data_IF_284660363534
#
_entry.id   IF_284660363534
#
_cell.length_a   1.000
_cell.length_b   1.000
_cell.length_c   1.000
_cell.angle_alpha   90.00
_cell.angle_beta   90.00
_cell.angle_gamma   90.00
#
_symmetry.space_group_name_H-M   'P 1'
#
loop_
_entity.id
_entity.type
_entity.pdbx_description
1 polymer ?
#
# COMPACT_ATOMS: atom_id res chain seq x y z
N UNK A 1 40.89 -28.87 13.49
CA UNK A 1 39.27 -28.59 13.63
C UNK A 1 37.92 -29.63 13.63
N UNK A 2 37.34 -28.90 14.72
CA UNK A 2 36.03 -29.69 15.31
C UNK A 2 35.10 -29.93 14.88
N UNK A 3 34.43 -30.79 14.95
CA UNK A 3 33.13 -31.35 14.51
C UNK A 3 32.19 -30.21 14.65
N UNK A 4 32.02 -29.75 15.34
CA UNK A 4 31.16 -28.76 15.66
C UNK A 4 31.91 -27.41 14.25
N UNK A 5 32.79 -27.19 14.53
CA UNK A 5 33.30 -25.97 13.62
C UNK A 5 32.42 -26.59 11.93
N UNK A 6 32.45 -27.74 11.55
CA UNK A 6 32.09 -28.49 10.11
C UNK A 6 30.20 -28.45 10.48
N UNK A 7 29.85 -28.12 11.46
CA UNK A 7 28.28 -28.09 11.75
C UNK A 7 28.08 -26.73 11.48
N UNK A 8 29.08 -26.20 12.30
CA UNK A 8 28.43 -24.83 11.77
C UNK A 8 28.89 -23.57 10.51
N UNK A 9 29.67 -24.59 10.06
CA UNK A 9 30.20 -24.03 8.53
C UNK A 9 28.99 -24.52 7.40
N UNK A 10 28.49 -25.66 7.72
CA UNK A 10 27.08 -26.61 6.66
C UNK A 10 25.94 -25.50 6.95
N UNK A 11 25.21 -25.66 8.47
CA UNK A 11 24.78 -24.55 8.56
C UNK A 11 24.71 -23.20 8.12
N UNK A 12 25.42 -22.27 8.48
CA UNK A 12 25.67 -21.17 7.61
C UNK A 12 25.54 -21.42 6.05
N UNK A 13 25.72 -22.38 5.56
CA UNK A 13 26.50 -22.45 4.24
C UNK A 13 24.73 -22.43 3.49
N UNK A 14 23.88 -23.45 4.69
CA UNK A 14 22.57 -23.84 3.96
C UNK A 14 21.95 -22.61 4.24
N UNK A 15 21.74 -21.62 5.49
CA UNK A 15 21.21 -20.53 5.33
C UNK A 15 21.44 -19.54 4.32
N UNK A 16 22.53 -19.20 3.48
CA UNK A 16 23.30 -18.23 3.11
C UNK A 16 22.71 -18.63 1.60
N UNK A 17 22.41 -20.09 1.18
CA UNK A 17 21.87 -20.72 -0.41
C UNK A 17 20.19 -20.41 -0.07
N UNK A 18 19.40 -20.43 1.31
CA UNK A 18 18.30 -20.59 1.46
C UNK A 18 17.61 -19.05 1.20
N UNK A 19 18.69 -18.11 2.21
CA UNK A 19 18.52 -16.82 1.51
C UNK A 19 18.53 -16.15 0.26
N UNK A 20 19.60 -16.68 -0.68
CA UNK A 20 19.97 -16.01 -1.71
C UNK A 20 18.82 -16.57 -2.81
N UNK A 21 18.23 -17.54 -2.43
CA UNK A 21 16.79 -18.17 -3.35
C UNK A 21 15.78 -17.37 -2.77
N UNK A 22 15.97 -17.05 -1.78
CA UNK A 22 14.31 -16.03 -1.24
C UNK A 22 14.37 -14.79 -1.60
N UNK A 23 15.60 -13.91 -1.68
CA UNK A 23 15.93 -13.03 -2.55
C UNK A 23 15.36 -12.89 -3.89
N UNK A 24 16.05 -13.93 -4.78
CA UNK A 24 15.63 -13.99 -6.13
C UNK A 24 14.76 -13.90 -6.19
N UNK A 25 13.78 -15.13 -5.97
CA UNK A 25 12.46 -15.28 -6.51
C UNK A 25 11.60 -14.23 -5.55
N UNK A 26 11.66 -13.36 -4.51
CA UNK A 26 11.17 -11.92 -4.30
C UNK A 26 11.79 -10.75 -5.25
N UNK A 27 12.60 -10.53 -5.50
CA UNK A 27 12.76 -9.58 -6.91
C UNK A 27 12.22 -10.27 -8.10
N UNK A 28 12.41 -11.08 -8.36
CA UNK A 28 11.74 -11.52 -9.61
C UNK A 28 9.95 -11.59 -9.47
N UNK A 29 9.23 -11.93 -8.30
CA UNK A 29 8.01 -11.99 -7.93
C UNK A 29 7.57 -10.41 -7.98
N UNK A 30 8.16 -9.25 -7.53
CA UNK A 30 8.12 -7.97 -7.56
C UNK A 30 7.93 -7.51 -9.05
N UNK A 31 9.01 -8.03 -10.05
CA UNK A 31 8.91 -7.40 -11.18
C UNK A 31 7.87 -7.67 -12.42
N UNK A 32 7.57 -9.04 -11.70
CA UNK A 32 6.15 -9.83 -12.53
C UNK A 32 5.16 -9.05 -11.70
N UNK A 33 5.25 -8.73 -10.45
CA UNK A 33 3.83 -8.18 -10.24
C UNK A 33 3.23 -6.42 -11.09
N UNK A 34 4.82 -5.88 -11.08
CA UNK A 34 4.90 -4.88 -11.36
C UNK A 34 4.69 -3.97 -12.60
N UNK A 35 4.74 -5.32 -13.78
CA UNK A 35 4.51 -5.42 -14.94
C UNK A 35 3.18 -5.52 -14.76
N UNK A 36 2.08 -6.13 -14.37
CA UNK A 36 0.60 -6.09 -14.29
C UNK A 36 0.35 -4.70 -14.07
N UNK A 37 -0.71 -4.60 -15.44
CA UNK A 37 -1.26 -2.94 -15.81
C UNK A 37 -0.77 -2.21 -16.90
N UNK A 38 -0.01 -3.04 -17.36
CA UNK A 38 0.16 -2.57 -19.17
C UNK A 38 -0.34 -2.74 -20.12
N UNK A 39 -1.28 -3.72 -20.04
CA UNK A 39 -2.81 -4.11 -21.20
C UNK A 39 -4.06 -3.07 -20.52
N UNK A 40 -3.55 -1.95 -19.84
CA UNK A 40 -4.91 -1.29 -19.72
C UNK A 40 -4.56 0.26 -20.25
N UNK A 41 -3.25 0.82 -20.95
CA UNK A 41 -2.78 1.75 -21.36
C UNK A 41 -1.96 2.70 -20.29
N UNK A 42 -1.94 2.32 -19.44
CA UNK A 42 -1.33 3.02 -17.91
C UNK A 42 -0.06 2.14 -17.61
N UNK A 43 1.06 2.83 -17.17
CA UNK A 43 2.27 2.82 -17.05
C UNK A 43 1.96 2.15 -15.72
N UNK A 44 2.76 1.11 -15.07
CA UNK A 44 2.54 0.13 -13.90
C UNK A 44 2.41 1.53 -12.43
N UNK A 45 3.51 2.21 -12.28
CA UNK A 45 3.19 3.47 -11.24
C UNK A 45 2.04 4.05 -11.45
N UNK A 46 0.71 4.07 -12.85
CA UNK A 46 -0.05 4.87 -13.10
C UNK A 46 -1.10 4.16 -12.12
N UNK A 47 -1.20 3.13 -12.46
CA UNK A 47 -1.78 1.89 -11.76
C UNK A 47 -2.19 1.95 -10.31
N UNK A 48 -0.91 1.37 -9.79
CA UNK A 48 -0.73 1.76 -8.57
C UNK A 48 -1.25 3.10 -7.73
N UNK A 49 -0.63 4.27 -8.46
CA UNK A 49 -1.66 5.46 -8.11
C UNK A 49 -2.88 5.35 -8.21
N UNK A 50 -3.58 5.27 -8.77
CA UNK A 50 -4.81 4.78 -8.98
C UNK A 50 -5.50 3.87 -7.73
N UNK A 51 -4.71 2.66 -7.76
CA UNK A 51 -5.19 1.45 -6.76
C UNK A 51 -5.07 2.31 -5.49
N UNK A 52 -3.99 3.31 -5.15
CA UNK A 52 -3.87 3.49 -3.67
C UNK A 52 -4.95 4.94 -3.58
N UNK A 53 -5.22 5.18 -4.37
CA UNK A 53 -6.38 6.36 -4.19
C UNK A 53 -7.98 6.04 -4.17
N UNK A 54 -7.55 4.44 -4.66
CA UNK A 54 -9.31 4.02 -4.37
C UNK A 54 -9.06 3.64 -2.94
N UNK A 55 -8.12 2.94 -2.77
CA UNK A 55 -7.98 2.46 -0.97
C UNK A 55 -7.67 3.56 0.03
N UNK A 56 -6.99 4.73 -0.14
CA UNK A 56 -6.94 5.62 0.94
C UNK A 56 -8.01 5.93 1.22
N UNK A 57 -7.98 6.48 2.81
CA UNK A 57 -9.34 7.39 3.10
C UNK A 57 -8.66 9.11 2.48
N UNK A 58 -9.75 9.87 2.49
CA UNK A 58 -9.86 11.07 1.96
C UNK A 58 -8.95 12.12 2.36
N UNK A 59 -8.55 11.83 3.46
CA UNK A 59 -7.19 12.62 4.38
C UNK A 59 -5.77 12.44 3.63
N UNK A 60 -5.84 11.07 3.07
CA UNK A 60 -4.77 10.36 2.64
C UNK A 60 -4.37 10.53 1.12
N UNK A 61 -5.61 10.83 0.40
CA UNK A 61 -5.79 11.12 -0.84
C UNK A 61 -5.12 12.46 -0.94
N UNK A 62 -3.37 12.43 -0.90
CA UNK A 62 -2.79 14.03 -1.21
C UNK A 62 -0.99 13.02 -1.75
N UNK A 63 -0.75 14.39 -2.24
CA UNK A 63 1.06 14.14 -3.46
C UNK A 63 1.76 13.54 -2.53
N UNK A 64 1.56 14.28 -1.23
CA UNK A 64 2.64 13.44 0.03
C UNK A 64 2.13 12.30 0.14
N UNK A 65 1.26 11.70 0.88
CA UNK A 65 0.61 10.47 1.18
C UNK A 65 0.94 9.55 -0.34
N UNK A 66 0.81 9.63 -1.86
CA UNK A 66 0.98 9.17 -3.19
C UNK A 66 2.39 9.10 -3.06
N UNK A 67 3.22 9.96 -2.85
CA UNK A 67 4.96 9.83 -2.93
C UNK A 67 5.66 9.17 -1.36
N UNK A 68 4.85 8.73 -0.58
CA UNK A 68 5.57 7.81 0.46
C UNK A 68 4.80 6.73 0.22
N UNK A 69 3.71 6.58 0.08
CA UNK A 69 3.12 5.48 -0.59
C UNK A 69 4.00 4.32 -1.95
N UNK A 70 4.11 5.37 -2.90
CA UNK A 70 5.03 4.93 -3.88
C UNK A 70 6.78 4.50 -3.72
N UNK A 71 6.85 4.97 -2.81
CA UNK A 71 8.75 5.03 -2.65
C UNK A 71 9.30 5.75 -3.20
N UNK A 72 9.03 6.81 -4.02
CA UNK A 72 9.11 7.54 -5.15
C UNK A 72 9.74 8.96 -5.14
N UNK A 73 10.31 9.45 -5.74
CA UNK A 73 10.64 11.06 -5.60
C UNK A 73 9.52 12.11 -5.77
N UNK A 74 9.50 13.22 -5.29
CA UNK A 74 7.93 14.13 -5.45
C UNK A 74 8.18 14.26 -6.69
N UNK A 75 9.20 14.75 -7.61
CA UNK A 75 9.02 15.14 -9.20
C UNK A 75 8.45 13.65 -10.37
N UNK A 76 8.78 12.61 -10.10
CA UNK A 76 8.50 11.46 -10.02
C UNK A 76 6.75 11.51 -10.01
N UNK A 77 6.22 11.32 -8.76
CA UNK A 77 5.47 11.52 -8.20
C UNK A 77 4.19 12.39 -9.25
N UNK A 78 4.61 13.77 -9.25
CA UNK A 78 4.49 14.76 -9.78
C UNK A 78 3.67 14.75 -11.19
N UNK A 79 5.05 13.99 -12.13
CA UNK A 79 4.82 13.70 -13.71
C UNK A 79 3.37 12.47 -13.87
N UNK A 80 3.69 11.73 -12.84
CA UNK A 80 2.48 10.47 -12.54
C UNK A 80 1.13 11.09 -12.27
N UNK A 81 0.70 11.95 -11.33
CA UNK A 81 -0.09 12.91 -11.41
C UNK A 81 -0.60 13.72 -12.25
N UNK A 82 0.00 14.11 -12.83
CA UNK A 82 0.26 14.88 -14.15
C UNK A 82 -0.53 14.42 -15.65
N UNK A 83 0.37 13.09 -15.97
CA UNK A 83 -0.21 12.36 -16.89
C UNK A 83 -1.48 11.74 -16.03
N UNK A 84 -2.28 11.24 -15.02
CA UNK A 84 -3.39 10.98 -14.98
C UNK A 84 -4.30 11.73 -14.61
N UNK A 85 -4.01 12.78 -14.31
CA UNK A 85 -5.05 13.96 -14.54
C UNK A 85 -5.58 14.38 -16.41
N UNK A 86 -3.85 14.51 -17.67
CA UNK A 86 -4.61 14.83 -18.58
C UNK A 86 -5.03 13.50 -19.00
N UNK A 87 -5.12 12.45 -18.49
CA UNK A 87 -5.88 11.20 -18.98
C UNK A 87 -7.57 11.64 -18.60
N UNK A 88 -7.91 12.23 -17.38
CA UNK A 88 -8.84 12.31 -17.03
C UNK A 88 -9.11 11.48 -15.82
N UNK A 89 -8.67 10.66 -15.30
CA UNK A 89 -9.02 9.37 -14.38
C UNK A 89 -8.47 9.68 -12.91
N UNK A 90 -8.04 11.35 -12.58
CA UNK A 90 -7.91 11.96 -11.44
C UNK A 90 -8.08 13.22 -11.53
N UNK A 91 -9.20 13.92 -10.69
CA UNK A 91 -8.69 15.71 -10.15
C UNK A 91 -7.63 15.89 -9.24
N UNK A 92 -7.30 16.75 -9.33
CA UNK A 92 -6.96 18.01 -8.06
C UNK A 92 -8.00 18.96 -7.59
N UNK A 93 -8.13 19.06 -6.25
CA UNK A 93 -8.43 20.08 -5.56
C UNK A 93 -8.26 20.76 -4.30
N UNK A 94 -8.40 21.60 -4.38
CA UNK A 94 -8.02 22.31 -3.02
C UNK A 94 -8.17 21.92 -1.51
N UNK A 95 -8.04 21.43 -0.62
CA UNK A 95 -9.23 21.44 0.79
C UNK A 95 -9.83 22.46 1.18
N UNK A 96 -10.84 22.76 1.52
CA UNK A 96 -11.94 23.35 1.62
C UNK A 96 -11.24 24.13 3.18
N UNK A 97 -10.75 23.43 3.89
CA UNK A 97 -10.51 23.75 5.27
C UNK A 97 -8.84 24.02 5.60
N UNK A 98 -8.08 23.95 4.77
CA UNK A 98 -6.81 23.57 4.25
C UNK A 98 -5.86 24.25 2.86
N UNK A 99 -6.03 25.37 2.42
CA UNK A 99 -5.83 26.13 1.14
C UNK A 99 -4.16 25.24 0.47
N UNK A 100 -3.44 24.74 1.72
CA UNK A 100 -1.75 24.36 1.53
C UNK A 100 -1.96 22.89 1.04
N UNK A 101 -3.43 22.35 1.46
CA UNK A 101 -3.30 20.55 0.81
C UNK A 101 -4.09 20.42 -0.37
N UNK A 102 -3.57 19.91 -1.24
CA UNK A 102 -4.16 19.80 -2.29
C UNK A 102 -4.57 18.11 -2.17
N UNK A 103 -5.89 18.30 -2.40
CA UNK A 103 -6.40 16.62 -2.78
C UNK A 103 -6.33 15.97 -3.73
N UNK A 104 -6.04 14.67 -4.40
CA UNK A 104 -6.43 13.65 -5.64
C UNK A 104 -7.69 12.69 -5.50
N UNK A 105 -8.61 12.79 -5.82
CA UNK A 105 -9.57 12.37 -6.57
C UNK A 105 -9.90 11.77 -7.55
N UNK A 106 -10.42 10.55 -7.56
CA UNK A 106 -10.33 9.60 -8.75
C UNK A 106 -12.18 10.42 -9.98
N UNK A 107 -11.96 10.91 -10.95
CA UNK A 107 -13.42 11.10 -11.63
C UNK A 107 -14.02 9.60 -11.47
N UNK A 108 -14.76 10.21 -12.29
CA UNK A 108 -15.87 8.71 -12.51
C UNK A 108 -15.21 7.39 -13.80
N UNK A 109 -14.57 8.09 -14.83
CA UNK A 109 -13.51 7.23 -15.20
C UNK A 109 -12.69 6.67 -14.77
N UNK A 110 -12.12 7.00 -14.12
CA UNK A 110 -10.94 6.57 -12.66
C UNK A 110 -11.45 5.46 -11.73
N UNK A 111 -12.87 5.99 -10.88
CA UNK A 111 -13.41 5.24 -10.22
C UNK A 111 -13.72 3.87 -11.22
N UNK A 112 -14.52 3.94 -12.40
CA UNK A 112 -14.80 2.83 -13.12
C UNK A 112 -13.41 2.23 -13.83
N UNK A 113 -12.78 2.71 -14.58
CA UNK A 113 -11.56 1.53 -14.42
C UNK A 113 -10.88 0.94 -13.19
N UNK A 114 -11.13 1.38 -11.93
CA UNK A 114 -10.22 0.56 -10.90
C UNK A 114 -11.62 -0.15 -10.09
N UNK A 115 -12.76 0.27 -10.29
CA UNK A 115 -13.97 -0.62 -9.91
C UNK A 115 -13.70 -2.34 -10.48
N UNK A 116 -12.63 -2.41 -11.39
CA UNK A 116 -12.83 -4.51 -11.48
C UNK A 116 -12.01 -4.69 -10.43
N UNK A 117 -12.19 -6.01 -10.27
CA UNK A 117 -11.08 -6.80 -9.32
C UNK A 117 -9.19 -6.33 -9.87
N UNK A 118 -8.95 -6.23 -8.47
CA UNK A 118 -7.20 -5.87 -8.66
C UNK A 118 -6.56 -6.54 -9.88
N UNK A 119 -5.63 -5.99 -10.17
CA UNK A 119 -4.62 -6.74 -11.29
C UNK A 119 -4.36 -8.25 -11.22
N UNK A 120 -5.21 -8.73 -12.60
CA UNK A 120 -5.68 -10.51 -12.14
C UNK A 120 -4.81 -11.19 -11.64
N UNK A 121 -3.67 -10.94 -12.32
CA UNK A 121 -2.66 -11.35 -11.88
C UNK A 121 -1.93 -12.15 -10.47
N UNK A 122 -1.89 -10.52 -9.15
CA UNK A 122 -2.09 -10.96 -8.17
C UNK A 122 -2.65 -12.19 -7.23
N UNK A 123 -4.33 -11.59 -7.97
CA UNK A 123 -5.26 -12.20 -7.23
C UNK A 123 -4.88 -14.12 -7.52
N UNK A 124 -4.43 -14.25 -9.48
CA UNK A 124 -4.34 -15.37 -10.10
C UNK A 124 -3.05 -16.48 -8.87
N UNK A 125 -1.71 -15.61 -8.99
CA UNK A 125 -0.82 -16.01 -8.02
C UNK A 125 -1.51 -16.38 -6.83
N UNK A 126 -2.06 -15.96 -5.82
CA UNK A 126 -2.49 -15.95 -4.56
C UNK A 126 -3.44 -17.11 -4.56
N UNK A 127 -4.54 -16.88 -6.14
CA UNK A 127 -5.58 -18.19 -5.71
C UNK A 127 -4.99 -19.63 -5.76
N UNK A 128 -3.77 -20.23 -6.27
CA UNK A 128 -2.94 -20.99 -6.09
C UNK A 128 -2.45 -21.26 -4.45
N UNK A 129 -2.81 -20.57 -3.62
CA UNK A 129 -2.62 -20.86 -1.96
C UNK A 129 -3.40 -21.24 -1.14
N UNK A 130 -3.69 -21.90 -0.55
CA UNK A 130 -4.70 -22.35 0.22
C UNK A 130 -5.18 -21.01 1.16
N UNK A 131 -6.08 -21.11 2.07
CA UNK A 131 -6.50 -19.71 3.10
C UNK A 131 -5.61 -19.63 3.62
N UNK A 132 -4.78 -20.89 4.72
CA UNK A 132 -3.95 -20.81 6.04
C UNK A 132 -2.83 -20.14 5.14
N UNK A 133 -2.39 -20.65 4.04
CA UNK A 133 -1.16 -20.55 3.36
C UNK A 133 -0.56 -18.66 2.42
N UNK A 134 -2.34 -18.21 2.48
CA UNK A 134 -2.72 -16.85 2.11
C UNK A 134 -2.00 -15.79 3.29
N UNK A 135 -2.61 -16.47 4.75
CA UNK A 135 -2.86 -15.91 5.64
C UNK A 135 -1.21 -15.46 6.19
N UNK A 136 -0.70 -16.85 5.83
CA UNK A 136 0.72 -17.00 6.40
C UNK A 136 1.56 -16.07 6.09
N UNK A 137 1.28 -15.95 4.19
CA UNK A 137 1.87 -15.03 3.08
C UNK A 137 2.08 -14.11 3.86
N UNK A 138 0.61 -13.26 4.02
CA UNK A 138 0.24 -11.88 4.43
C UNK A 138 0.78 -11.40 5.69
N UNK A 139 1.14 -11.89 6.55
CA UNK A 139 1.59 -12.12 7.78
C UNK A 139 3.17 -11.65 7.87
N UNK A 140 4.02 -12.73 6.86
CA UNK A 140 5.47 -12.32 6.45
C UNK A 140 6.24 -11.20 5.45
N UNK A 141 5.00 -10.97 4.23
CA UNK A 141 4.88 -9.72 3.78
C UNK A 141 4.68 -8.64 4.65
N UNK A 142 3.73 -8.46 5.46
CA UNK A 142 3.80 -7.48 6.28
C UNK A 142 5.07 -7.22 7.67
N UNK A 143 4.67 -8.24 8.22
CA UNK A 143 6.63 -8.10 8.40
C UNK A 143 7.83 -7.50 8.22
N UNK A 144 8.03 -7.84 6.64
CA UNK A 144 9.11 -7.22 5.91
C UNK A 144 8.50 -6.11 5.99
N UNK A 145 7.67 -5.60 5.44
CA UNK A 145 7.05 -4.16 4.99
C UNK A 145 7.54 -3.59 5.93
N UNK A 146 7.37 -3.35 7.33
CA UNK A 146 7.21 -2.68 8.49
C UNK A 146 8.52 -2.46 8.64
N UNK A 147 9.81 -4.12 9.17
CA UNK A 147 10.73 -3.74 9.49
C UNK A 147 11.43 -2.85 8.20
N UNK A 148 10.90 -2.95 6.82
CA UNK A 148 11.71 -2.02 5.86
C UNK A 148 11.23 -0.61 6.19
N UNK A 149 9.98 -0.29 6.06
CA UNK A 149 9.91 1.10 6.43
C UNK A 149 9.99 2.03 8.05
N UNK A 150 10.38 0.98 8.94
CA UNK A 150 11.24 1.43 9.86
C UNK A 150 12.26 1.63 9.66
N UNK A 151 13.44 0.92 9.11
CA UNK A 151 14.76 0.94 8.28
C UNK A 151 15.11 2.48 8.00
N UNK A 152 13.90 2.14 6.97
CA UNK A 152 14.23 3.78 5.77
C UNK A 152 13.35 4.82 6.08
N UNK A 153 13.10 5.13 7.56
CA UNK A 153 12.06 6.17 8.13
C UNK A 153 10.66 5.94 7.20
N UNK A 154 10.52 5.15 6.51
CA UNK A 154 8.93 5.62 5.91
C UNK A 154 8.34 5.12 7.10
N UNK A 155 6.89 5.77 6.53
CA UNK A 155 5.27 5.29 7.32
C UNK A 155 4.79 4.48 7.29
N UNK A 156 4.30 3.39 8.20
CA UNK A 156 3.21 2.49 7.90
C UNK A 156 2.12 3.15 7.73
N UNK A 157 1.64 2.74 6.50
CA UNK A 157 0.21 2.67 5.83
C UNK A 157 -0.60 1.43 6.42
N UNK A 158 -1.53 2.16 7.43
CA UNK A 158 -2.70 0.63 7.88
C UNK A 158 -4.32 1.36 7.74
N UNK A 159 -4.93 0.26 7.79
CA UNK A 159 -6.37 0.71 7.94
C UNK A 159 -6.73 1.93 9.22
N UNK A 160 -7.73 2.43 9.48
CA UNK A 160 -8.10 3.21 10.09
C UNK A 160 -8.69 2.89 11.21
N UNK A 161 -9.15 1.74 11.24
CA UNK A 161 -9.81 0.26 12.34
C UNK A 161 -8.72 -0.25 13.08
N UNK A 162 -7.51 -0.32 12.52
CA UNK A 162 -6.67 -1.02 13.16
C UNK A 162 -5.64 0.21 14.12
N UNK A 163 -5.72 1.15 13.94
CA UNK A 163 -5.17 2.86 14.47
C UNK A 163 -5.57 3.00 15.78
N UNK A 164 -4.46 3.17 16.69
CA UNK A 164 -4.73 3.36 18.10
C UNK A 164 -5.51 4.74 18.50
N UNK A 165 -5.40 5.96 17.25
CA UNK A 165 -6.71 6.84 17.33
C UNK A 165 -7.96 6.41 16.88
N UNK A 166 -8.62 5.55 16.29
CA UNK A 166 -9.79 4.69 16.60
C UNK A 166 -10.59 4.90 17.15
N UNK A 167 -11.62 5.62 17.59
CA UNK A 167 -13.00 5.20 18.50
C UNK A 167 -14.04 5.07 17.60
N UNK A 168 -14.35 4.19 17.96
CA UNK A 168 -15.77 3.07 17.33
C UNK A 168 -17.02 3.02 18.14
N UNK A 169 -18.37 2.71 17.94
CA UNK A 169 -19.74 2.96 18.60
C UNK A 169 -20.47 4.01 19.12
N UNK A 170 -19.63 5.74 18.56
CA UNK A 170 -20.52 6.52 18.73
C UNK A 170 -22.35 6.21 17.83
N UNK A 171 -23.24 6.54 18.83
CA UNK A 171 -24.28 6.50 18.53
C UNK A 171 -24.84 7.76 17.03
N UNK A 172 -24.38 7.57 16.05
CA UNK A 172 -24.69 8.98 14.84
C UNK A 172 -24.68 8.40 13.61
N UNK A 173 -24.51 9.07 12.65
CA UNK A 173 -24.93 8.23 11.27
C UNK A 173 -23.05 7.99 10.75
N UNK A 174 -22.44 9.00 11.58
CA UNK A 174 -20.63 8.40 11.59
C UNK A 174 -20.85 8.02 12.88
N UNK A 175 -20.42 6.28 12.41
CA UNK A 175 -20.10 5.86 13.74
C UNK A 175 -18.81 6.03 14.31
N UNK A 176 -17.74 6.37 13.94
CA UNK A 176 -16.43 6.33 14.40
C UNK A 176 -15.94 7.71 14.36
N UNK A 177 -14.97 7.58 14.91
CA UNK A 177 -14.11 9.03 15.10
C UNK A 177 -12.77 9.16 15.02
N UNK A 178 -11.59 9.98 14.77
CA UNK A 178 -10.21 10.03 14.73
C UNK A 178 -9.80 10.77 15.59
N UNK A 179 -8.82 10.37 16.45
CA UNK A 179 -8.78 11.57 18.08
C UNK A 179 -7.54 12.14 16.86
N UNK A 180 -7.03 11.93 16.54
CA UNK A 180 -5.67 12.54 16.27
C UNK A 180 -6.06 13.73 15.11
N UNK A 181 -7.15 13.39 14.02
CA UNK A 181 -7.53 14.72 13.07
C UNK A 181 -8.70 15.56 13.84
N UNK A 182 -9.25 14.55 14.76
CA UNK A 182 -10.39 15.35 15.34
C UNK A 182 -11.71 15.42 14.73
N UNK A 183 -12.01 14.43 13.57
CA UNK A 183 -12.94 13.82 12.64
C UNK A 183 -13.64 12.62 12.63
N UNK A 184 -14.98 12.82 12.26
CA UNK A 184 -15.83 11.97 12.36
C UNK A 184 -15.80 11.05 11.10
N UNK A 185 -15.94 9.56 11.36
CA UNK A 185 -15.71 8.70 10.07
C UNK A 185 -16.75 7.89 10.20
N UNK A 186 -17.30 7.53 9.14
CA UNK A 186 -17.94 6.73 8.43
C UNK A 186 -17.68 5.41 8.41
N UNK A 187 -18.62 4.24 8.90
CA UNK A 187 -18.38 2.85 8.67
C UNK A 187 -17.09 2.50 7.53
N UNK A 188 -17.14 2.77 6.37
CA UNK A 188 -16.38 2.81 5.31
C UNK A 188 -14.57 3.20 5.68
N UNK A 189 -14.82 4.62 6.06
CA UNK A 189 -13.44 5.12 6.30
C UNK A 189 -12.71 4.30 7.56
N UNK A 190 -12.91 3.54 8.33
CA UNK A 190 -12.69 2.42 8.86
C UNK A 190 -11.92 1.29 7.98
N UNK A 191 -12.33 0.94 6.93
CA UNK A 191 -11.57 -0.17 6.04
C UNK A 191 -10.75 0.75 5.38
N UNK A 192 -10.63 2.02 5.12
CA UNK A 192 -9.43 2.74 4.36
C UNK A 192 -8.33 2.52 4.82
N UNK A 193 -6.79 3.01 4.04
CA UNK A 193 -5.55 3.16 4.02
C UNK A 193 -5.70 4.67 4.74
N UNK A 194 -5.02 4.86 5.66
CA UNK A 194 -4.51 5.98 6.61
C UNK A 194 -2.91 6.23 6.55
N UNK A 195 -2.48 7.58 6.18
CA UNK A 195 -1.14 7.48 6.14
C UNK A 195 -0.51 7.98 7.27
N UNK A 196 -2.13 8.48 8.46
CA UNK A 196 -1.28 8.83 9.35
C UNK A 196 -1.74 7.60 10.57
N UNK A 197 -1.33 6.35 10.11
CA UNK A 197 -2.19 5.49 11.45
C UNK A 197 -0.71 4.76 11.66
N UNK A 198 -1.12 4.98 13.35
CA UNK A 198 0.27 4.42 14.01
C UNK A 198 -0.86 3.34 14.65
N UNK A 199 -0.32 1.82 14.89
CA UNK A 199 -0.69 0.83 15.34
C UNK A 199 -1.23 1.17 16.73
N UNK A 200 -2.23 0.18 17.09
CA UNK A 200 -2.93 0.07 18.18
C UNK A 200 -2.18 -0.82 19.10
#
# INVERSE_FOLDING_TARGET
MTALTRLAKMVFSRYQILMDRASDLLARFSRIVAADGYDRGLQPVQWQALMFLRSANRFSRTPKALTAWLGQTKGSVSQTIAALEKKGLITRRTDPDDQRVVRLDLTEAGTSLVAGPPPALAAQMLGHLTAAQRDSFAELVEQMLRAELARSGGRPFGACRDCRHFESGLRSALPHHCRLLDVALSRADGALVCIEQEAA
#
